data_IF_876098522335
#
_entry.id   IF_876098522335
#
_cell.length_a   1.000
_cell.length_b   1.000
_cell.length_c   1.000
_cell.angle_alpha   90.00
_cell.angle_beta   90.00
_cell.angle_gamma   90.00
#
_symmetry.space_group_name_H-M   'P 1'
#
loop_
_entity.id
_entity.type
_entity.pdbx_description
1 polymer ?
#
# COMPACT_ATOMS: atom_id res chain seq x y z
N UNK A 1 16.72 -13.41 -13.20
CA UNK A 1 16.51 -13.90 -12.24
C UNK A 1 16.69 -12.44 -10.59
N UNK A 2 18.02 -12.51 -10.47
CA UNK A 2 18.19 -12.00 -9.66
C UNK A 2 17.53 -10.37 -9.41
N UNK A 3 17.46 -9.82 -10.18
CA UNK A 3 16.62 -8.46 -10.62
C UNK A 3 15.09 -7.91 -9.92
N UNK A 4 14.72 -8.97 -10.19
CA UNK A 4 13.14 -9.23 -9.69
C UNK A 4 13.18 -9.17 -8.35
N UNK A 5 13.86 -10.31 -7.91
CA UNK A 5 13.75 -10.78 -6.83
C UNK A 5 14.53 -9.63 -5.67
N UNK A 6 15.49 -9.23 -5.82
CA UNK A 6 15.81 -7.68 -5.46
C UNK A 6 15.15 -6.82 -5.84
N UNK A 7 13.99 -6.87 -6.48
CA UNK A 7 12.94 -5.92 -6.53
C UNK A 7 12.15 -5.83 -5.58
N UNK A 8 11.50 -6.48 -5.68
CA UNK A 8 10.34 -7.61 -4.77
C UNK A 8 10.91 -7.25 -3.52
N UNK A 9 11.96 -7.88 -3.00
CA UNK A 9 12.42 -7.47 -2.09
C UNK A 9 12.72 -6.25 -1.28
N UNK A 10 12.89 -5.25 -2.12
CA UNK A 10 13.33 -3.73 -1.90
C UNK A 10 11.37 -3.74 -1.47
N UNK A 11 10.28 -3.56 -2.34
CA UNK A 11 9.69 -3.65 -1.97
C UNK A 11 8.36 -3.75 -1.18
N UNK A 12 8.55 -4.52 -0.85
CA UNK A 12 8.23 -5.45 0.25
C UNK A 12 8.68 -5.01 1.56
N UNK A 13 10.24 -4.86 1.97
CA UNK A 13 10.78 -3.83 3.17
C UNK A 13 9.81 -3.08 2.80
N UNK A 14 9.91 -1.67 2.03
CA UNK A 14 9.59 -0.68 1.67
C UNK A 14 8.22 -0.71 2.52
N UNK A 15 7.42 -1.71 2.46
CA UNK A 15 5.59 -1.93 2.81
C UNK A 15 5.67 -2.51 4.31
N UNK A 16 6.48 -3.25 4.52
CA UNK A 16 7.06 -3.94 6.04
C UNK A 16 7.17 -2.72 6.98
N UNK A 17 8.11 -1.82 7.04
CA UNK A 17 8.80 -0.81 7.53
C UNK A 17 7.57 0.47 7.53
N UNK A 18 6.82 0.19 6.37
CA UNK A 18 5.44 0.99 6.52
C UNK A 18 4.32 1.20 7.48
N UNK A 19 4.40 -1.15 7.37
CA UNK A 19 3.61 -1.50 8.52
C UNK A 19 3.59 -1.28 9.92
N UNK A 20 5.48 -1.65 9.64
CA UNK A 20 5.86 -1.72 11.29
C UNK A 20 5.30 -0.31 12.35
N UNK A 21 5.83 1.02 11.55
CA UNK A 21 5.29 2.47 12.05
C UNK A 21 3.72 2.24 12.42
N UNK A 22 2.71 2.09 11.54
CA UNK A 22 1.64 1.97 11.82
C UNK A 22 0.94 1.43 13.25
N UNK A 23 1.54 0.00 12.95
CA UNK A 23 1.62 -1.14 13.65
C UNK A 23 1.65 -0.53 15.31
N UNK A 24 2.75 -0.13 15.09
CA UNK A 24 3.59 0.02 16.40
C UNK A 24 4.05 1.67 16.84
N UNK A 25 4.08 2.58 16.19
CA UNK A 25 4.39 3.99 16.43
C UNK A 25 3.54 4.73 16.69
N UNK A 26 2.26 4.56 15.84
CA UNK A 26 1.44 6.10 14.98
C UNK A 26 0.57 5.87 16.55
N UNK A 27 -0.27 4.76 17.06
CA UNK A 27 -0.98 4.94 18.06
C UNK A 27 -0.69 5.30 19.23
N UNK A 28 1.33 5.12 19.82
CA UNK A 28 1.40 5.82 21.29
C UNK A 28 1.74 7.10 20.85
N UNK A 29 2.17 7.57 19.43
CA UNK A 29 2.38 9.12 18.97
C UNK A 29 0.81 9.89 19.11
N UNK A 30 -0.27 9.59 18.48
CA UNK A 30 -1.39 9.94 18.17
C UNK A 30 -1.83 10.17 20.01
N UNK A 31 -1.56 9.45 20.47
CA UNK A 31 -2.01 9.22 22.36
C UNK A 31 -1.29 10.62 22.91
N UNK A 32 -0.08 10.11 22.60
CA UNK A 32 0.55 11.58 23.21
C UNK A 32 0.34 12.88 22.99
N UNK A 33 -0.43 13.17 21.67
CA UNK A 33 -0.86 14.29 21.55
C UNK A 33 -2.49 14.61 21.61
N UNK A 34 -2.80 13.96 22.66
CA UNK A 34 -3.78 14.13 23.56
C UNK A 34 -5.32 13.34 22.70
N UNK A 35 -5.14 12.88 21.74
CA UNK A 35 -6.44 12.11 21.02
C UNK A 35 -6.33 11.18 21.61
N UNK A 36 -7.98 11.35 21.94
CA UNK A 36 -8.90 10.06 22.87
C UNK A 36 -8.98 8.62 22.47
N UNK A 37 -8.83 7.88 23.18
CA UNK A 37 -8.70 6.65 22.82
C UNK A 37 -9.75 5.64 21.90
N UNK A 38 -11.22 6.57 22.29
CA UNK A 38 -12.15 6.08 21.07
C UNK A 38 -12.49 6.68 19.98
N UNK A 39 -11.47 7.53 19.26
CA UNK A 39 -11.22 8.15 17.88
C UNK A 39 -10.30 7.79 17.67
N UNK A 40 -8.91 7.65 18.60
CA UNK A 40 -8.01 6.04 17.66
C UNK A 40 -8.81 4.86 17.36
N UNK A 41 -9.34 4.20 18.24
CA UNK A 41 -9.79 3.16 17.76
C UNK A 41 -10.96 3.04 16.26
N UNK A 42 -11.70 4.29 16.19
CA UNK A 42 -12.62 4.29 15.34
C UNK A 42 -11.38 4.44 13.70
N UNK A 43 -10.33 5.90 14.00
CA UNK A 43 -9.22 5.91 12.85
C UNK A 43 -8.92 4.69 12.65
N UNK A 44 -8.39 3.94 13.57
CA UNK A 44 -7.35 2.56 13.00
C UNK A 44 -8.25 1.71 12.09
N UNK A 45 -9.86 1.37 12.67
CA UNK A 45 -10.78 0.69 11.92
C UNK A 45 -10.76 1.27 10.68
N UNK A 46 -10.92 2.76 10.33
CA UNK A 46 -11.33 3.17 9.04
C UNK A 46 -9.96 2.77 8.00
N UNK A 47 -8.42 2.86 8.49
CA UNK A 47 -7.50 2.52 8.12
C UNK A 47 -7.51 1.47 7.47
N UNK A 48 -8.47 0.29 8.02
CA UNK A 48 -8.55 -1.35 7.35
C UNK A 48 -9.40 -1.10 6.13
N UNK A 49 -9.84 -0.28 5.99
CA UNK A 49 -11.16 -0.55 5.06
C UNK A 49 -10.65 -0.65 4.04
N UNK A 50 -9.73 -0.14 3.23
CA UNK A 50 -8.73 -0.20 2.39
C UNK A 50 -8.43 -1.43 1.74
N UNK A 51 -8.15 -2.21 2.78
CA UNK A 51 -7.32 -3.45 2.81
C UNK A 51 -8.37 -4.93 2.36
N UNK A 52 -9.65 -4.34 2.79
CA UNK A 52 -11.07 -4.87 2.89
C UNK A 52 -11.30 -4.83 1.30
N UNK A 53 -11.38 -3.36 1.10
CA UNK A 53 -11.31 -3.10 -0.70
C UNK A 53 -10.83 -2.94 -1.65
N UNK A 54 -9.66 -3.80 -1.18
CA UNK A 54 -8.42 -4.26 -2.11
C UNK A 54 -8.58 -5.17 -2.99
N UNK A 55 -9.75 -6.22 -2.80
CA UNK A 55 -9.52 -6.97 -3.83
C UNK A 55 -10.34 -6.70 -5.12
N UNK A 56 -11.68 -5.80 -4.77
CA UNK A 56 -12.12 -4.58 -6.28
C UNK A 56 -10.94 -3.79 -6.37
N UNK A 57 -9.98 -2.81 -5.86
CA UNK A 57 -8.80 -2.45 -6.45
C UNK A 57 -8.14 -3.59 -7.45
N UNK A 58 -7.50 -4.88 -7.18
CA UNK A 58 -7.06 -5.79 -8.00
C UNK A 58 -8.16 -6.22 -9.13
N UNK A 59 -9.13 -6.13 -9.02
CA UNK A 59 -10.20 -6.18 -10.34
C UNK A 59 -10.08 -5.10 -10.66
N UNK A 60 -10.09 -3.96 -10.58
CA UNK A 60 -10.08 -2.86 -11.68
C UNK A 60 -8.41 -2.76 -11.67
N UNK A 61 -7.80 -2.93 -11.83
CA UNK A 61 -6.11 -2.90 -12.00
C UNK A 61 -6.39 -4.13 -13.50
N UNK A 62 -6.72 -4.79 -13.02
CA UNK A 62 -7.09 -6.26 -14.17
C UNK A 62 -7.82 -5.87 -14.94
N UNK A 63 -8.80 -4.99 -14.97
CA UNK A 63 -9.81 -4.72 -16.34
C UNK A 63 -9.44 -3.61 -17.08
N UNK A 64 -8.80 -2.65 -16.50
CA UNK A 64 -8.67 -1.53 -17.00
C UNK A 64 -7.51 -0.74 -17.00
N UNK A 65 -6.23 -1.42 -18.09
CA UNK A 65 -5.31 -1.14 -18.68
C UNK A 65 -4.99 0.69 -18.70
N UNK A 66 -4.20 0.90 -17.78
CA UNK A 66 -3.29 2.13 -17.56
C UNK A 66 -2.13 2.56 -18.42
N UNK A 67 -2.74 2.58 -19.88
CA UNK A 67 -1.45 3.02 -20.93
C UNK A 67 -1.03 1.63 -21.54
N UNK A 68 0.20 1.89 -22.16
CA UNK A 68 0.69 0.69 -22.44
C UNK A 68 1.54 0.06 -21.82
N UNK A 69 1.99 -0.31 -21.06
CA UNK A 69 3.38 -1.08 -20.04
C UNK A 69 2.85 -1.97 -19.50
N UNK A 70 1.43 -2.27 -19.52
CA UNK A 70 0.89 -3.82 -18.96
C UNK A 70 -0.29 -3.43 -17.92
N UNK A 71 -1.65 -3.95 -17.40
CA UNK A 71 -2.32 -3.51 -16.41
C UNK A 71 -1.55 -3.34 -15.35
N UNK A 72 -0.77 -4.03 -14.70
CA UNK A 72 -0.36 -3.97 -13.44
C UNK A 72 0.56 -2.78 -12.65
N UNK A 73 1.87 -2.87 -13.67
CA UNK A 73 2.71 -2.10 -12.73
C UNK A 73 2.58 -0.29 -13.32
N UNK A 74 1.55 0.03 -13.64
CA UNK A 74 1.42 1.08 -13.49
C UNK A 74 0.57 1.55 -12.55
N UNK A 75 -0.55 1.20 -12.00
CA UNK A 75 -0.87 1.03 -10.51
C UNK A 75 -0.02 0.78 -9.43
N UNK A 76 0.95 0.03 -9.71
CA UNK A 76 1.23 -0.48 -8.82
C UNK A 76 2.71 1.00 -8.46
N UNK A 77 3.23 1.30 -9.14
CA UNK A 77 3.89 2.91 -9.43
C UNK A 77 2.80 3.81 -8.78
N UNK A 78 1.71 4.06 -9.38
CA UNK A 78 0.57 4.61 -8.84
C UNK A 78 0.33 4.87 -7.17
N UNK A 79 0.23 3.41 -6.89
CA UNK A 79 0.07 3.27 -5.59
C UNK A 79 0.92 3.90 -4.55
N UNK A 80 2.39 3.33 -4.80
CA UNK A 80 3.05 3.76 -4.51
C UNK A 80 3.89 5.12 -4.28
N UNK A 81 3.39 5.94 -5.28
CA UNK A 81 3.70 7.59 -5.43
C UNK A 81 2.60 8.07 -4.53
N UNK A 82 1.25 7.72 -4.58
CA UNK A 82 0.38 7.98 -3.42
C UNK A 82 0.55 8.16 -1.80
N UNK A 83 0.57 6.52 -1.67
CA UNK A 83 1.57 6.24 -0.59
C UNK A 83 2.76 7.40 -0.16
N UNK A 84 3.91 7.15 -1.02
CA UNK A 84 5.10 7.95 -0.53
C UNK A 84 4.35 9.66 -0.44
N UNK A 85 3.45 10.14 -1.14
CA UNK A 85 3.19 11.63 -1.50
C UNK A 85 2.77 11.84 -0.17
N UNK A 86 1.57 11.14 0.16
CA UNK A 86 0.41 11.10 1.19
C UNK A 86 1.77 10.92 2.83
N UNK A 87 2.23 10.30 2.80
CA UNK A 87 3.26 9.96 4.12
C UNK A 87 4.41 10.40 4.23
N UNK A 88 4.57 11.46 3.30
CA UNK A 88 5.88 12.66 3.46
C UNK A 88 5.21 13.77 3.68
N UNK A 89 3.90 14.00 3.44
CA UNK A 89 2.97 15.48 3.93
C UNK A 89 2.42 14.94 5.26
N UNK A 90 2.57 13.71 5.61
CA UNK A 90 2.18 14.12 7.16
C UNK A 90 2.83 14.38 8.47
N UNK A 91 4.51 14.35 7.62
CA UNK A 91 5.54 14.79 8.48
C UNK A 91 5.65 16.49 8.88
N UNK A 92 4.29 16.96 8.12
CA UNK A 92 4.16 18.64 8.21
C UNK A 92 2.43 18.93 8.68
N UNK A 93 1.93 17.45 9.32
CA UNK A 93 0.96 17.89 10.01
C UNK A 93 0.62 17.84 11.37
N UNK A 94 0.16 18.77 12.21
CA UNK A 94 0.21 18.33 13.19
C UNK A 94 -1.09 17.47 13.83
N UNK A 95 -1.45 16.88 14.74
CA UNK A 95 -2.40 15.65 14.47
C UNK A 95 -2.99 16.53 16.06
N UNK A 96 -2.44 17.01 16.27
CA UNK A 96 -3.36 17.81 17.71
C UNK A 96 -4.21 18.87 17.76
N UNK A 97 -4.06 19.47 15.89
CA UNK A 97 -4.24 20.62 16.17
C UNK A 97 -5.48 20.31 14.48
N UNK A 98 -4.91 20.05 13.89
CA UNK A 98 -5.28 19.10 12.66
C UNK A 98 -6.01 17.48 12.45
N UNK A 99 -6.63 17.14 13.45
CA UNK A 99 -6.54 15.34 13.34
C UNK A 99 -7.50 14.83 12.40
N UNK A 100 -8.26 15.95 11.55
CA UNK A 100 -9.19 15.28 10.89
C UNK A 100 -8.68 15.30 9.33
N UNK A 101 -7.63 16.38 8.88
CA UNK A 101 -6.57 16.17 7.93
C UNK A 101 -5.82 15.16 8.05
N UNK A 102 -5.21 14.64 8.97
CA UNK A 102 -3.93 14.06 9.67
C UNK A 102 -4.69 12.86 8.89
N UNK A 103 -6.06 12.69 9.49
CA UNK A 103 -6.62 11.11 9.36
C UNK A 103 -7.43 11.09 7.77
N UNK A 104 -7.74 11.76 7.04
CA UNK A 104 -7.91 11.28 5.84
C UNK A 104 -6.74 11.18 5.24
N UNK A 105 -5.66 12.27 5.29
CA UNK A 105 -4.28 11.96 4.56
C UNK A 105 -3.93 10.55 4.36
N UNK A 106 -3.78 10.44 5.99
CA UNK A 106 -3.32 8.88 6.43
C UNK A 106 -4.25 7.59 5.79
N UNK A 107 -5.61 7.85 5.07
CA UNK A 107 -6.21 7.48 5.05
C UNK A 107 -6.14 7.04 3.54
N UNK A 108 -6.35 8.30 2.51
CA UNK A 108 -5.68 7.95 1.21
C UNK A 108 -4.50 7.65 1.17
N UNK A 109 -2.90 7.36 2.26
CA UNK A 109 -2.12 7.02 2.13
C UNK A 109 -2.12 5.19 2.19
N UNK A 110 -3.31 4.69 3.16
CA UNK A 110 -3.69 3.33 2.76
C UNK A 110 -4.66 3.10 1.82
N UNK A 111 -4.88 3.92 1.11
CA UNK A 111 -6.00 3.34 -0.25
C UNK A 111 -4.29 3.16 -1.25
N UNK A 112 -3.45 4.23 -1.46
CA UNK A 112 -2.50 3.56 -2.26
C UNK A 112 -1.66 2.46 -2.16
N UNK A 113 -1.62 1.88 -0.52
CA UNK A 113 -0.51 1.10 -0.02
C UNK A 113 -1.31 -0.10 -0.33
N UNK A 114 -2.55 0.22 -0.27
CA UNK A 114 -3.66 -1.64 -0.71
C UNK A 114 -3.47 -1.58 -2.17
N UNK A 115 -3.74 -0.63 -2.84
CA UNK A 115 -3.32 -0.75 -4.29
C UNK A 115 -1.87 -1.23 -4.53
N UNK A 116 -0.85 -0.85 -4.30
CA UNK A 116 0.31 -1.32 -4.39
C UNK A 116 0.90 -3.10 -3.98
N UNK A 117 0.00 -2.92 -2.46
CA UNK A 117 -0.20 -4.15 -2.33
C UNK A 117 -0.50 -5.31 -3.14
N UNK A 118 -1.78 -5.13 -3.65
CA UNK A 118 -2.74 -6.31 -5.01
C UNK A 118 -1.72 -6.09 -6.37
N UNK A 119 -1.47 -4.76 -6.47
CA UNK A 119 -0.84 -4.91 -7.71
C UNK A 119 0.82 -5.78 -7.90
N UNK A 120 1.17 -5.48 -6.66
CA UNK A 120 2.38 -6.13 -5.88
C UNK A 120 2.63 -7.85 -5.95
N UNK A 121 1.17 -8.07 -5.74
CA UNK A 121 1.36 -9.50 -5.23
C UNK A 121 0.73 -10.40 -6.80
N UNK A 122 -0.55 -9.74 -7.43
CA UNK A 122 -0.48 -10.25 -9.07
C UNK A 122 0.80 -10.43 -9.54
N UNK A 123 1.75 -9.18 -9.66
CA UNK A 123 2.55 -9.59 -10.34
C UNK A 123 3.93 -10.30 -10.38
N UNK A 124 3.66 -10.37 -8.64
CA UNK A 124 4.42 -12.09 -7.91
C UNK A 124 4.33 -13.40 -8.62
N UNK A 125 2.78 -13.35 -8.66
CA UNK A 125 2.34 -14.59 -9.44
C UNK A 125 2.02 -14.68 -10.57
N UNK A 126 2.01 -13.91 -11.60
CA UNK A 126 1.94 -13.54 -12.89
C UNK A 126 3.12 -14.12 -13.24
N UNK A 127 4.48 -13.58 -12.75
CA UNK A 127 6.45 -13.93 -12.68
C UNK A 127 6.69 -15.56 -12.31
N UNK A 128 5.68 -15.90 -11.60
CA UNK A 128 5.79 -17.06 -10.55
C UNK A 128 5.06 -18.02 -12.05
N UNK A 129 4.30 -17.89 -12.48
CA UNK A 129 3.57 -18.83 -13.50
C UNK A 129 4.30 -18.81 -15.11
N UNK A 130 4.78 -17.78 -15.47
CA UNK A 130 5.14 -17.71 -16.33
C UNK A 130 6.69 -18.42 -16.66
N UNK A 131 7.40 -18.60 -15.75
CA UNK A 131 8.03 -19.65 -14.88
C UNK A 131 7.96 -21.33 -15.02
N UNK A 132 6.85 -21.29 -14.74
CA UNK A 132 6.54 -22.74 -14.34
C UNK A 132 6.09 -23.24 -15.77
N UNK A 133 5.55 -22.68 -16.52
CA UNK A 133 5.00 -22.70 -18.28
C UNK A 133 6.35 -22.57 -18.50
N UNK A 134 7.05 -21.82 -18.70
CA UNK A 134 8.57 -21.68 -19.43
C UNK A 134 9.48 -23.65 -18.96
N UNK A 135 9.04 -24.10 -17.94
CA UNK A 135 9.65 -25.58 -17.47
C UNK A 135 9.21 -26.34 -18.20
N UNK A 136 7.61 -26.75 -18.52
CA UNK A 136 6.96 -27.50 -18.88
C UNK A 136 6.97 -27.49 -20.60
N UNK A 137 7.67 -26.84 -21.55
CA UNK A 137 7.92 -26.70 -22.61
C UNK A 137 8.66 -27.83 -23.23
N UNK A 138 8.12 -28.87 -23.51
CA UNK A 138 8.59 -30.10 -24.19
C UNK A 138 9.27 -29.70 -25.35
N UNK A 139 10.84 -30.41 -25.95
CA UNK A 139 11.71 -29.70 -26.83
C UNK A 139 11.02 -30.03 -28.75
#
# INVERSE_FOLDING_TARGET
MWRNISFFALLYYIQGAALAYVVNFQKPYLAGEGIGKKTLGLFTSLLLLPFIAKVFLGMLSDRLPLGRCGSRKPYMALGLGIFGLCYFSLGGIDPGHHFALFAAVTWLASLGLALFDTCADGWAVDIAEEREQGRFRPP
#
